data_IF_572084250988
#
_entry.id   IF_572084250988
#
_cell.length_a   1.000
_cell.length_b   1.000
_cell.length_c   1.000
_cell.angle_alpha   90.00
_cell.angle_beta   90.00
_cell.angle_gamma   90.00
#
_symmetry.space_group_name_H-M   'P 1'
#
loop_
_entity.id
_entity.type
_entity.pdbx_description
1 polymer ?
#
# COMPACT_ATOMS: atom_id res chain seq x y z
N UNK A 1 -4.54 -28.27 17.18
CA UNK A 1 -3.89 -28.58 15.99
C UNK A 1 -3.98 -27.74 14.97
N UNK A 2 -3.17 -26.73 14.11
CA UNK A 2 -3.28 -25.60 13.44
C UNK A 2 -2.92 -26.67 12.00
N UNK A 3 -4.01 -26.92 11.74
CA UNK A 3 -3.48 -27.31 10.12
C UNK A 3 -2.55 -26.25 9.37
N UNK A 4 -1.71 -26.72 9.30
CA UNK A 4 -0.36 -25.66 8.21
C UNK A 4 -0.78 -25.42 7.02
N UNK A 5 -1.54 -24.37 6.59
CA UNK A 5 -1.85 -24.28 5.67
C UNK A 5 -0.57 -24.47 4.36
N UNK A 6 -1.03 -25.05 3.21
CA UNK A 6 0.41 -25.29 2.34
C UNK A 6 0.96 -24.20 1.75
N UNK A 7 2.07 -24.35 1.47
CA UNK A 7 2.91 -23.50 0.84
C UNK A 7 2.55 -23.16 -0.57
N UNK A 8 1.84 -24.09 -1.46
CA UNK A 8 0.74 -23.54 -2.86
C UNK A 8 0.00 -22.70 -2.00
N UNK A 9 -1.04 -22.76 -1.00
CA UNK A 9 -2.06 -22.25 -0.92
C UNK A 9 -1.49 -21.31 -0.32
N UNK A 10 -0.38 -21.14 0.25
CA UNK A 10 0.12 -19.13 1.31
C UNK A 10 0.64 -18.62 -0.11
N UNK A 11 1.48 -19.21 -1.34
CA UNK A 11 1.59 -18.59 -2.67
C UNK A 11 0.32 -17.76 -3.50
N UNK A 12 -1.22 -18.26 -3.94
CA UNK A 12 -1.88 -18.09 -3.95
C UNK A 12 -2.70 -17.01 -3.01
N UNK A 13 -2.90 -16.88 -1.95
CA UNK A 13 -3.32 -16.11 -1.22
C UNK A 13 -2.66 -14.69 -1.39
N UNK A 14 -0.72 -14.93 -1.38
CA UNK A 14 -0.06 -13.69 -1.10
C UNK A 14 -0.72 -13.31 -2.88
N UNK A 15 -0.69 -14.01 -3.52
CA UNK A 15 -1.23 -13.61 -5.31
C UNK A 15 -2.62 -12.64 -5.47
N UNK A 16 -3.06 -13.67 -4.50
CA UNK A 16 -4.50 -12.91 -4.73
C UNK A 16 -4.71 -11.37 -3.82
N UNK A 17 -4.21 -11.52 -3.02
CA UNK A 17 -3.60 -10.13 -1.78
C UNK A 17 -3.14 -9.13 -2.34
N UNK A 18 -2.11 -9.53 -3.39
CA UNK A 18 -1.25 -8.15 -4.24
C UNK A 18 -2.38 -8.09 -5.48
N UNK A 19 -2.78 -8.76 -6.27
CA UNK A 19 -3.87 -8.18 -7.40
C UNK A 19 -4.83 -7.62 -6.77
N UNK A 20 -5.58 -7.76 -5.70
CA UNK A 20 -6.96 -7.19 -5.34
C UNK A 20 -6.41 -6.10 -4.54
N UNK A 21 -5.63 -5.90 -3.88
CA UNK A 21 -5.16 -4.80 -2.86
C UNK A 21 -4.53 -3.67 -3.84
N UNK A 22 -3.73 -3.79 -4.64
CA UNK A 22 -2.90 -3.23 -5.39
C UNK A 22 -3.79 -2.58 -6.04
N UNK A 23 -4.48 -3.38 -7.00
CA UNK A 23 -5.51 -3.32 -8.41
C UNK A 23 -6.50 -1.91 -7.70
N UNK A 24 -7.34 -2.74 -6.58
CA UNK A 24 -8.43 -1.76 -5.71
C UNK A 24 -7.68 -0.24 -5.58
N UNK A 25 -6.47 -0.44 -4.74
CA UNK A 25 -5.94 0.95 -4.69
C UNK A 25 -5.70 1.90 -5.77
N UNK A 26 -5.00 1.56 -6.71
CA UNK A 26 -4.71 2.18 -8.05
C UNK A 26 -5.53 2.25 -8.61
N UNK A 27 -6.82 1.46 -9.57
CA UNK A 27 -8.01 1.93 -9.62
C UNK A 27 -8.92 3.12 -8.74
N UNK A 28 -9.00 3.10 -7.64
CA UNK A 28 -9.67 3.61 -7.01
C UNK A 28 -9.17 5.13 -6.49
N UNK A 29 -7.75 5.25 -6.82
CA UNK A 29 -6.72 6.41 -6.94
C UNK A 29 -6.93 7.41 -8.90
N UNK A 30 -7.23 6.32 -9.43
CA UNK A 30 -7.61 6.95 -10.66
C UNK A 30 -8.87 7.23 -10.60
N UNK A 31 -10.02 7.01 -10.03
CA UNK A 31 -11.45 7.43 -10.17
C UNK A 31 -11.39 8.90 -9.19
N UNK A 32 -10.34 8.98 -8.33
CA UNK A 32 -10.24 10.22 -7.25
C UNK A 32 -9.59 11.32 -8.38
N UNK A 33 -9.11 10.47 -9.32
CA UNK A 33 -7.97 11.74 -9.95
C UNK A 33 -9.22 12.31 -11.38
N UNK A 34 -9.97 11.26 -11.84
CA UNK A 34 -10.76 11.94 -12.51
C UNK A 34 -12.11 12.32 -12.57
N UNK A 35 -12.65 11.91 -10.91
CA UNK A 35 -13.99 12.58 -10.57
C UNK A 35 -13.93 14.08 -9.22
N UNK A 36 -12.95 14.00 -8.60
CA UNK A 36 -12.54 14.61 -7.69
C UNK A 36 -11.48 15.98 -7.63
N UNK A 37 -10.77 15.62 -9.05
CA UNK A 37 -9.35 16.38 -9.08
C UNK A 37 -10.34 17.99 -9.32
N UNK A 38 -10.22 19.13 -8.90
CA UNK A 38 -10.63 20.33 -8.86
C UNK A 38 -12.23 20.17 -8.98
N UNK A 39 -12.73 19.22 -8.07
CA UNK A 39 -14.17 19.66 -7.81
C UNK A 39 -14.23 19.71 -6.05
N UNK A 40 -15.10 20.19 -5.41
CA UNK A 40 -15.05 20.50 -4.12
C UNK A 40 -15.98 19.50 -3.68
N UNK A 41 -14.99 18.55 -2.47
CA UNK A 41 -15.60 17.95 -1.65
C UNK A 41 -16.66 16.83 -1.90
N UNK A 42 -17.10 16.04 -1.64
CA UNK A 42 -18.07 14.99 -1.52
C UNK A 42 -18.83 14.86 -0.54
N UNK A 43 -19.94 15.43 0.17
CA UNK A 43 -19.74 14.72 1.54
C UNK A 43 -21.08 13.87 1.93
N UNK A 44 -21.17 12.86 2.85
CA UNK A 44 -21.82 11.87 3.18
C UNK A 44 -22.07 12.19 4.65
N UNK A 45 -23.61 11.17 5.23
CA UNK A 45 -23.79 11.42 6.22
C UNK A 45 -23.79 12.54 7.07
N UNK A 46 -24.69 13.66 7.01
CA UNK A 46 -24.15 14.92 7.69
C UNK A 46 -23.11 15.53 7.77
N UNK A 47 -22.05 15.09 6.59
CA UNK A 47 -20.62 15.77 7.22
C UNK A 47 -19.86 14.93 7.68
N UNK A 48 -20.14 13.74 8.18
CA UNK A 48 -19.38 12.76 8.55
C UNK A 48 -18.44 12.32 7.92
N UNK A 49 -18.39 12.07 6.78
CA UNK A 49 -17.16 11.44 5.63
C UNK A 49 -17.59 11.97 4.47
N UNK A 50 -16.13 12.36 4.10
CA UNK A 50 -16.04 13.49 2.94
C UNK A 50 -14.94 12.46 2.40
N UNK A 51 -15.51 12.85 0.75
CA UNK A 51 -14.39 12.22 -0.59
C UNK A 51 -13.76 13.25 -0.95
N UNK A 52 -12.44 13.85 -0.70
CA UNK A 52 -11.72 14.93 -1.27
C UNK A 52 -10.28 14.27 -1.61
N UNK A 53 -10.19 15.23 -2.76
CA UNK A 53 -8.85 14.82 -3.59
C UNK A 53 -8.03 15.55 -2.87
N UNK A 54 -6.80 14.60 -2.36
CA UNK A 54 -5.23 15.02 -1.71
C UNK A 54 -4.09 14.31 -2.35
N UNK A 55 -3.30 15.35 -2.83
CA UNK A 55 -1.59 14.59 -2.90
C UNK A 55 -0.92 14.93 -1.88
N UNK A 56 -0.07 13.60 -1.01
CA UNK A 56 0.53 13.53 -0.13
C UNK A 56 2.16 13.85 -1.11
N UNK A 57 3.05 14.93 -0.83
CA UNK A 57 4.69 14.57 -1.14
C UNK A 57 5.24 13.98 -0.05
N UNK A 58 4.34 13.68 1.27
CA UNK A 58 5.10 13.37 2.52
C UNK A 58 4.68 11.89 2.99
N UNK A 59 5.75 11.22 4.01
CA UNK A 59 4.88 10.49 5.05
C UNK A 59 3.22 10.65 5.32
N UNK A 60 3.18 9.13 6.34
CA UNK A 60 1.95 9.82 6.82
C UNK A 60 1.99 11.50 7.64
N UNK A 61 0.57 12.00 7.52
CA UNK A 61 0.35 13.26 8.02
C UNK A 61 1.30 14.00 7.12
N UNK A 62 2.12 14.00 5.79
CA UNK A 62 2.61 14.88 5.29
C UNK A 62 3.71 14.79 5.67
N UNK A 63 4.41 14.18 6.99
CA UNK A 63 5.92 14.00 7.59
C UNK A 63 7.03 13.92 6.88
N UNK A 64 8.36 14.56 6.34
CA UNK A 64 9.25 15.09 5.54
C UNK A 64 8.76 15.38 3.90
N UNK A 65 7.43 15.65 3.98
CA UNK A 65 7.40 16.59 2.93
C UNK A 65 7.97 18.08 2.42
N UNK A 66 8.89 18.71 3.52
CA UNK A 66 9.53 19.57 3.96
C UNK A 66 10.84 19.41 3.85
N UNK A 67 11.25 17.70 3.33
CA UNK A 67 12.56 17.55 3.42
C UNK A 67 13.11 17.43 1.84
N UNK A 68 15.01 18.33 1.70
CA UNK A 68 15.25 18.29 0.25
C UNK A 68 14.60 17.06 -0.52
N UNK A 69 14.86 17.12 -1.75
CA UNK A 69 14.03 16.47 -3.11
C UNK A 69 15.13 14.65 -3.09
N UNK A 70 16.41 14.79 -2.80
CA UNK A 70 16.88 13.89 -2.64
C UNK A 70 16.61 12.82 -1.73
N UNK A 71 16.66 13.58 -0.54
CA UNK A 71 16.73 12.80 0.74
C UNK A 71 15.29 12.41 1.09
N UNK A 72 14.07 12.92 0.66
CA UNK A 72 12.38 12.54 0.27
C UNK A 72 12.80 11.69 -0.63
N UNK A 73 13.62 11.18 -1.61
CA UNK A 73 13.72 10.44 -2.57
C UNK A 73 14.13 9.27 -1.82
N UNK A 74 15.17 9.27 -1.47
CA UNK A 74 15.83 8.28 -0.56
C UNK A 74 15.02 7.67 0.33
N UNK A 75 14.25 8.35 1.26
CA UNK A 75 13.72 7.73 2.69
C UNK A 75 12.17 7.29 1.86
N UNK A 76 11.81 8.02 1.15
CA UNK A 76 10.25 7.63 0.61
C UNK A 76 9.64 6.31 -0.63
N UNK A 77 11.19 6.51 -1.66
CA UNK A 77 11.16 5.23 -2.58
C UNK A 77 12.50 4.36 -2.35
N UNK A 78 13.72 4.70 -2.10
CA UNK A 78 14.43 3.64 -1.86
C UNK A 78 14.07 2.91 -0.65
N UNK A 79 14.27 3.77 0.37
CA UNK A 79 14.53 2.65 2.01
C UNK A 79 13.32 2.00 1.58
N UNK A 80 11.92 2.59 1.64
CA UNK A 80 10.70 1.93 1.31
C UNK A 80 10.46 0.69 0.25
N UNK A 81 11.30 0.83 -0.69
CA UNK A 81 11.58 -0.31 -1.72
C UNK A 81 11.90 -1.72 -1.27
N UNK A 82 13.99 -1.49 -0.46
CA UNK A 82 14.12 -1.63 0.21
C UNK A 82 13.57 -2.87 1.58
N UNK A 83 12.79 -2.34 2.15
CA UNK A 83 11.72 -2.44 3.20
C UNK A 83 10.51 -3.64 2.98
N UNK A 84 10.15 -3.09 1.43
CA UNK A 84 9.25 -4.47 0.61
C UNK A 84 9.89 -5.38 0.03
N UNK A 85 11.14 -5.43 -0.26
CA UNK A 85 11.98 -6.44 -0.69
C UNK A 85 12.03 -7.79 0.37
N UNK A 86 12.29 -6.69 1.66
CA UNK A 86 12.88 -7.90 2.91
C UNK A 86 11.62 -8.39 3.29
N UNK A 87 10.33 -7.61 3.34
CA UNK A 87 8.99 -8.16 3.73
C UNK A 87 8.76 -9.08 2.82
N UNK A 88 8.94 -9.17 1.42
CA UNK A 88 8.93 -9.93 0.29
C UNK A 88 9.55 -11.27 0.90
N UNK A 89 10.30 -11.16 0.89
CA UNK A 89 11.61 -12.48 1.20
C UNK A 89 11.14 -12.85 2.47
N UNK A 90 10.36 -12.73 3.91
CA UNK A 90 9.90 -12.77 4.76
C UNK A 90 8.87 -14.02 4.26
N UNK A 91 7.98 -13.44 3.49
CA UNK A 91 6.87 -14.42 3.14
C UNK A 91 7.53 -15.42 2.11
N UNK A 92 8.22 -15.39 1.73
CA UNK A 92 8.20 -16.13 0.60
C UNK A 92 9.55 -17.33 1.04
N UNK A 93 10.67 -17.46 1.92
CA UNK A 93 11.22 -17.98 2.45
C UNK A 93 11.02 -18.59 4.08
N UNK A 94 10.05 -18.01 4.53
CA UNK A 94 9.60 -18.18 5.75
C UNK A 94 8.41 -18.56 5.85
N UNK A 95 8.38 -19.83 5.19
CA UNK A 95 6.86 -20.31 5.08
C UNK A 95 6.31 -20.75 6.56
N UNK A 96 6.73 -21.01 7.55
CA UNK A 96 6.22 -21.78 8.59
C UNK A 96 5.52 -21.04 9.72
N UNK A 97 5.49 -19.66 9.23
CA UNK A 97 4.83 -18.12 10.27
C UNK A 97 3.55 -18.57 10.30
N UNK A 98 3.14 -17.84 11.57
CA UNK A 98 1.81 -18.36 11.64
C UNK A 98 0.46 -17.43 10.45
N UNK A 99 -0.82 -17.88 10.20
CA UNK A 99 -1.45 -17.55 8.84
C UNK A 99 -2.04 -16.00 9.40
N UNK A 100 -2.27 -15.93 10.43
CA UNK A 100 -2.09 -14.50 11.03
C UNK A 100 -1.29 -13.28 10.50
N UNK A 101 0.01 -13.54 10.53
CA UNK A 101 0.84 -12.85 10.47
C UNK A 101 1.30 -12.99 9.18
N UNK A 102 1.05 -14.25 8.56
CA UNK A 102 1.16 -13.69 6.56
C UNK A 102 0.40 -13.15 5.74
N UNK A 103 -1.27 -12.87 6.41
CA UNK A 103 -2.10 -12.07 6.54
C UNK A 103 -1.86 -10.82 6.45
N UNK A 104 -1.28 -10.38 7.72
CA UNK A 104 -1.09 -8.97 8.22
C UNK A 104 0.65 -8.34 6.99
N UNK A 105 1.48 -9.24 6.98
CA UNK A 105 2.75 -9.26 6.03
C UNK A 105 2.12 -8.93 4.59
N UNK A 106 1.11 -9.77 4.18
CA UNK A 106 0.63 -9.69 2.96
C UNK A 106 -0.24 -8.01 2.51
N UNK A 107 -0.58 -8.19 3.34
CA UNK A 107 -1.73 -6.58 3.73
C UNK A 107 -0.50 -5.46 3.24
N UNK A 108 0.55 -5.02 4.33
CA UNK A 108 1.44 -4.72 4.67
C UNK A 108 2.59 -3.95 3.18
N UNK A 109 2.51 -5.77 2.76
CA UNK A 109 3.00 -5.58 1.30
C UNK A 109 2.30 -4.89 0.51
N UNK A 110 1.57 -5.41 0.21
CA UNK A 110 0.31 -4.72 -0.74
C UNK A 110 0.15 -3.50 -0.55
N UNK A 111 -0.24 -2.62 0.72
CA UNK A 111 -0.11 -0.95 0.53
C UNK A 111 1.02 -0.58 0.63
N UNK A 112 2.02 -1.25 0.91
CA UNK A 112 3.39 -0.76 0.78
C UNK A 112 3.93 -0.61 -0.91
N UNK A 113 3.19 -1.13 -1.47
CA UNK A 113 3.73 -1.30 -2.99
C UNK A 113 2.85 -0.46 -3.72
N UNK A 114 1.39 0.09 -3.29
CA UNK A 114 -0.04 0.70 -4.12
C UNK A 114 1.21 2.60 -3.55
N UNK A 115 1.55 2.04 -2.92
CA UNK A 115 2.16 3.67 -2.16
C UNK A 115 3.56 4.07 -3.36
N UNK A 116 4.22 3.01 -3.40
CA UNK A 116 5.43 2.98 -3.68
C UNK A 116 5.61 3.27 -5.18
N UNK A 117 4.60 2.54 -6.23
CA UNK A 117 4.16 2.74 -7.59
C UNK A 117 3.54 4.27 -7.65
N UNK A 118 3.01 4.55 -6.59
CA UNK A 118 2.37 6.38 -6.66
C UNK A 118 3.94 7.15 -6.92
N UNK A 119 4.82 6.66 -6.09
CA UNK A 119 5.75 8.03 -5.79
C UNK A 119 7.11 7.72 -6.82
N UNK A 120 6.89 6.81 -7.86
CA UNK A 120 7.98 6.51 -8.83
C UNK A 120 7.30 7.09 -10.02
N UNK A 121 5.68 6.63 -10.32
CA UNK A 121 4.68 7.46 -11.67
C UNK A 121 4.15 8.62 -11.47
N UNK A 122 3.66 9.30 -10.45
CA UNK A 122 3.02 10.76 -9.97
C UNK A 122 4.11 11.21 -9.84
#
# INVERSE_FOLDING_TARGET
>A
MSSSVSKATRYTMLLACLLFCVGCDQYTKKIAVEKLKFEPPVTYFNNTFRMEYAENTGAFLSVGSRLSKPVRFFLLVVANAAFLILVTGMLVFRWQMPLLQFIALSLLLAGGIGNLIDRVFL
#
